data_IF_479112521373
#
_entry.id   IF_479112521373
#
_cell.length_a   1.000
_cell.length_b   1.000
_cell.length_c   1.000
_cell.angle_alpha   90.00
_cell.angle_beta   90.00
_cell.angle_gamma   90.00
#
_symmetry.space_group_name_H-M   'P 1'
#
loop_
_entity.id
_entity.type
_entity.pdbx_description
1 polymer ?
#
# COMPACT_ATOMS: atom_id res chain seq x y z
N UNK A 1 19.51 19.19 -16.76
CA UNK A 1 19.06 18.36 -16.76
C UNK A 1 17.77 17.66 -16.50
N UNK A 2 17.15 17.38 -17.15
CA UNK A 2 15.51 17.02 -16.69
C UNK A 2 15.33 15.12 -16.58
N UNK A 3 15.65 14.99 -15.55
CA UNK A 3 15.04 13.68 -14.65
C UNK A 3 13.49 13.48 -14.99
N UNK A 4 13.33 12.46 -16.22
CA UNK A 4 12.24 12.37 -16.91
C UNK A 4 11.83 10.57 -15.80
N UNK A 5 11.14 10.66 -14.74
CA UNK A 5 10.60 9.55 -14.32
C UNK A 5 10.33 8.52 -15.33
N UNK A 6 10.40 6.90 -15.16
CA UNK A 6 9.54 6.53 -15.89
C UNK A 6 8.55 6.32 -15.68
N UNK A 7 7.49 6.62 -17.19
CA UNK A 7 6.13 6.77 -16.74
C UNK A 7 6.07 5.07 -16.69
N UNK A 8 4.69 4.47 -15.79
CA UNK A 8 4.68 3.62 -15.14
C UNK A 8 3.31 3.16 -16.48
N UNK A 9 2.77 1.98 -17.60
CA UNK A 9 1.98 2.02 -18.34
C UNK A 9 0.44 2.19 -17.65
N UNK A 10 -0.55 3.12 -18.41
CA UNK A 10 -1.80 3.17 -17.91
C UNK A 10 -2.52 2.29 -17.91
N UNK A 11 -3.17 1.12 -16.92
CA UNK A 11 -3.77 0.28 -17.44
C UNK A 11 -5.25 0.93 -17.70
N UNK A 12 -6.41 0.80 -18.52
CA UNK A 12 -7.56 1.11 -18.15
C UNK A 12 -8.69 0.70 -17.42
N UNK A 13 -9.30 1.32 -16.81
CA UNK A 13 -10.36 1.82 -15.30
C UNK A 13 -10.89 0.13 -15.06
N UNK A 14 -11.56 -0.20 -16.30
CA UNK A 14 -12.37 -1.38 -16.11
C UNK A 14 -11.75 -2.70 -16.00
N UNK A 15 -10.27 -2.86 -16.20
CA UNK A 15 -9.20 -4.10 -15.76
C UNK A 15 -9.17 -3.82 -14.64
N UNK A 16 -8.60 -2.24 -13.67
CA UNK A 16 -8.22 -2.27 -12.20
C UNK A 16 -9.23 -2.82 -11.89
N UNK A 17 -10.52 -2.13 -11.79
CA UNK A 17 -11.70 -2.64 -10.99
C UNK A 17 -11.82 -3.71 -11.42
N UNK A 18 -11.49 -4.72 -12.00
CA UNK A 18 -11.82 -6.49 -11.76
C UNK A 18 -10.71 -7.11 -11.03
N UNK A 19 -9.30 -6.26 -11.26
CA UNK A 19 -8.28 -7.12 -10.68
C UNK A 19 -8.34 -6.82 -9.29
N UNK A 20 -8.91 -5.63 -8.46
CA UNK A 20 -9.02 -5.07 -7.41
C UNK A 20 -9.96 -6.36 -6.80
N UNK A 21 -11.12 -6.44 -7.02
CA UNK A 21 -12.29 -7.43 -6.83
C UNK A 21 -11.35 -8.47 -6.31
N UNK A 22 -11.23 -9.15 -7.94
CA UNK A 22 -10.13 -10.67 -7.20
C UNK A 22 -9.46 -10.87 -6.22
N UNK A 23 -8.61 -9.81 -5.95
CA UNK A 23 -7.55 -8.95 -4.75
C UNK A 23 -8.26 -9.18 -3.27
N UNK A 24 -9.54 -8.13 -3.39
CA UNK A 24 -10.00 -8.23 -1.84
C UNK A 24 -11.28 -9.56 -1.92
N UNK A 25 -11.36 -10.06 -2.11
CA UNK A 25 -11.78 -11.47 -2.64
C UNK A 25 -10.89 -12.35 -1.76
N UNK A 26 -9.45 -12.66 -2.24
CA UNK A 26 -8.21 -13.25 -1.66
C UNK A 26 -8.31 -13.32 -0.17
N UNK A 27 -8.12 -11.43 0.18
CA UNK A 27 -7.48 -10.93 1.46
C UNK A 27 -8.41 -11.73 2.72
N UNK A 28 -9.98 -11.81 2.53
CA UNK A 28 -11.17 -12.06 3.33
C UNK A 28 -10.69 -13.49 3.34
N UNK A 29 -10.08 -14.33 2.59
CA UNK A 29 -10.09 -15.86 2.55
C UNK A 29 -8.89 -16.04 3.23
N UNK A 30 -7.98 -15.39 3.69
CA UNK A 30 -6.60 -16.45 4.67
C UNK A 30 -6.58 -15.79 6.31
N UNK A 31 -7.20 -16.48 7.25
CA UNK A 31 -7.35 -16.71 8.49
C UNK A 31 -6.08 -17.08 9.04
N UNK A 32 -5.52 -15.45 9.45
CA UNK A 32 -4.39 -15.19 10.09
C UNK A 32 -4.38 -15.13 11.46
N UNK A 33 -4.22 -16.18 12.73
CA UNK A 33 -4.52 -16.35 13.68
C UNK A 33 -3.34 -15.24 14.58
N UNK A 34 -4.34 -13.99 14.76
CA UNK A 34 -3.52 -13.46 16.05
C UNK A 34 -4.57 -12.47 16.62
N UNK A 35 -4.13 -12.71 17.67
CA UNK A 35 -4.80 -12.04 19.16
C UNK A 35 -5.27 -10.05 19.00
N UNK A 36 -5.25 -9.89 17.89
CA UNK A 36 -5.83 -8.12 17.24
C UNK A 36 -7.14 -7.45 16.99
N UNK A 37 -7.78 -6.70 17.88
CA UNK A 37 -9.00 -6.33 17.77
C UNK A 37 -9.99 -6.30 16.46
N UNK A 38 -9.03 -6.65 15.47
CA UNK A 38 -9.58 -7.32 14.19
C UNK A 38 -10.49 -5.69 13.45
N UNK A 39 -9.83 -4.95 13.65
CA UNK A 39 -9.93 -3.42 13.68
C UNK A 39 -9.44 -3.17 12.11
N UNK A 40 -8.37 -3.85 12.15
CA UNK A 40 -7.32 -3.26 10.62
C UNK A 40 -6.63 -4.87 10.11
N UNK A 41 -6.87 -4.21 8.52
CA UNK A 41 -6.28 -5.48 8.10
C UNK A 41 -4.62 -5.97 8.43
N UNK A 42 -4.60 -7.04 9.03
CA UNK A 42 -2.80 -7.46 8.94
C UNK A 42 -2.23 -7.77 7.16
N UNK A 43 -0.91 -7.36 7.55
CA UNK A 43 -0.24 -7.91 5.92
C UNK A 43 -0.34 -9.22 5.63
N UNK A 44 -0.89 -9.78 4.79
CA UNK A 44 -0.92 -11.12 4.46
C UNK A 44 0.43 -11.38 4.30
N UNK A 45 1.02 -13.30 4.20
CA UNK A 45 2.35 -13.52 3.90
C UNK A 45 2.99 -12.98 2.44
N UNK A 46 4.27 -12.39 2.88
CA UNK A 46 5.52 -12.05 2.13
C UNK A 46 5.32 -13.35 1.07
N UNK A 47 4.94 -12.93 -0.33
CA UNK A 47 5.18 -13.85 -1.50
C UNK A 47 6.70 -14.12 -1.95
N UNK A 48 7.24 -14.60 -2.23
CA UNK A 48 9.11 -15.15 -3.03
C UNK A 48 9.18 -14.03 -4.13
N UNK A 49 8.40 -14.14 -4.88
CA UNK A 49 7.95 -12.95 -6.08
C UNK A 49 7.88 -11.87 -5.97
N UNK A 50 7.26 -11.32 -4.94
CA UNK A 50 6.79 -9.72 -4.72
C UNK A 50 7.53 -8.39 -5.56
N UNK A 51 6.79 -7.73 -6.09
CA UNK A 51 7.50 -6.22 -6.74
C UNK A 51 7.79 -5.39 -5.79
N UNK A 52 8.88 -4.44 -5.87
CA UNK A 52 9.54 -3.31 -4.96
C UNK A 52 8.94 -2.02 -5.55
N UNK A 53 8.10 -1.48 -4.37
CA UNK A 53 7.63 0.04 -4.75
C UNK A 53 8.98 0.66 -4.61
N UNK A 54 8.71 1.78 -5.56
CA UNK A 54 9.88 2.83 -5.12
C UNK A 54 9.59 3.92 -4.27
N UNK A 55 10.37 4.04 -2.98
CA UNK A 55 10.08 4.64 -2.04
C UNK A 55 11.06 6.40 -1.74
N UNK A 56 10.12 7.00 -0.98
CA UNK A 56 11.25 8.27 -1.27
C UNK A 56 10.51 8.51 0.19
N UNK A 57 11.52 9.29 1.02
CA UNK A 57 11.84 9.59 2.19
C UNK A 57 10.69 10.97 2.49
N UNK A 58 10.13 11.73 1.83
CA UNK A 58 9.57 12.59 1.94
C UNK A 58 7.87 12.26 0.88
N UNK A 59 6.56 13.00 2.20
CA UNK A 59 5.27 13.17 1.50
C UNK A 59 4.97 14.19 0.28
N UNK A 60 4.04 14.19 -0.79
CA UNK A 60 4.18 14.83 -1.52
C UNK A 60 3.40 16.16 -1.63
N UNK A 61 2.90 15.98 0.12
CA UNK A 61 2.16 17.46 0.61
C UNK A 61 1.66 16.87 1.89
N UNK A 62 1.01 18.50 2.79
CA UNK A 62 -0.22 17.87 3.48
C UNK A 62 -1.00 16.00 3.11
N UNK A 63 -1.48 15.26 3.68
CA UNK A 63 -1.90 14.30 4.03
C UNK A 63 -3.09 13.94 4.93
N UNK A 64 -3.85 13.59 4.39
CA UNK A 64 -4.76 12.38 5.64
C UNK A 64 -4.67 11.01 5.29
N UNK A 65 -4.57 9.96 6.64
CA UNK A 65 -4.66 8.58 6.55
C UNK A 65 -6.41 8.50 6.19
N UNK A 66 -6.44 7.25 4.98
CA UNK A 66 -7.93 6.87 4.76
C UNK A 66 -7.69 5.36 5.13
N UNK A 67 -6.74 4.54 5.62
CA UNK A 67 -7.15 2.85 6.01
C UNK A 67 -5.14 2.75 5.95
N UNK A 68 -5.46 1.61 7.09
CA UNK A 68 -3.90 1.34 7.83
C UNK A 68 -4.15 -0.19 7.85
N UNK A 69 -2.80 -0.84 8.24
CA UNK A 69 -2.52 -1.82 8.96
C UNK A 69 -2.75 -2.16 10.08
N UNK A 70 -2.62 -3.03 11.04
CA UNK A 70 -2.38 -3.05 12.09
C UNK A 70 -1.09 -3.26 12.32
N UNK A 71 -1.04 -2.26 13.64
CA UNK A 71 0.56 -2.24 14.16
C UNK A 71 1.34 -2.89 15.12
N UNK A 72 0.81 -4.34 15.09
CA UNK A 72 1.27 -5.51 15.97
C UNK A 72 2.59 -5.81 15.29
N UNK A 73 2.93 -5.32 13.77
CA UNK A 73 3.97 -6.25 13.46
C UNK A 73 5.54 -4.58 13.55
N UNK A 74 6.12 -4.62 13.02
CA UNK A 74 7.89 -4.28 13.19
C UNK A 74 7.15 -3.05 12.15
N UNK A 75 6.96 -3.56 11.08
CA UNK A 75 6.46 -2.69 9.81
C UNK A 75 4.87 -2.39 9.74
N UNK A 76 4.35 -1.72 9.82
CA UNK A 76 2.95 -1.10 8.90
C UNK A 76 2.63 0.22 7.99
N UNK A 77 1.76 -0.20 7.90
CA UNK A 77 1.40 0.76 6.05
C UNK A 77 0.27 1.75 6.45
N UNK A 78 -0.07 2.78 5.83
CA UNK A 78 -1.13 3.62 5.50
C UNK A 78 -1.63 4.11 4.38
N UNK A 79 -2.41 3.68 4.14
CA UNK A 79 -2.83 4.41 2.27
C UNK A 79 -3.35 6.10 3.03
N UNK A 80 -2.67 6.83 2.45
CA UNK A 80 -3.23 8.13 2.45
C UNK A 80 -3.34 9.34 0.93
N UNK A 81 -3.95 10.27 1.41
CA UNK A 81 -4.39 10.92 0.50
C UNK A 81 -4.37 12.41 0.79
N UNK A 82 -3.69 13.28 -0.46
CA UNK A 82 -2.97 14.29 -0.23
C UNK A 82 -3.91 14.86 -2.17
N UNK A 83 -5.31 16.07 -1.70
CA UNK A 83 -5.64 16.79 -3.10
C UNK A 83 -5.98 15.37 -3.94
N UNK A 84 -6.40 14.09 -3.93
CA UNK A 84 -7.31 13.36 -5.01
C UNK A 84 -5.73 12.66 -5.82
N UNK A 85 -4.76 12.71 -5.04
CA UNK A 85 -3.56 12.27 -5.00
C UNK A 85 -3.58 11.31 -3.98
N UNK A 86 -2.61 9.77 -3.89
CA UNK A 86 -2.39 9.03 -3.13
C UNK A 86 -1.27 8.20 -3.13
N UNK A 87 -0.84 7.84 -1.73
CA UNK A 87 0.75 7.26 -1.16
C UNK A 87 0.45 6.45 -0.13
N UNK A 88 0.98 5.40 -0.58
CA UNK A 88 1.33 4.35 0.24
C UNK A 88 2.72 5.19 1.79
N UNK A 89 2.22 5.09 2.92
CA UNK A 89 3.20 5.38 3.89
C UNK A 89 3.89 4.19 4.59
N UNK A 90 4.84 4.14 4.49
CA UNK A 90 5.22 2.70 5.53
C UNK A 90 5.97 3.16 6.58
N UNK A 91 5.78 2.72 7.70
CA UNK A 91 6.64 3.28 9.29
C UNK A 91 7.34 1.49 9.60
N UNK A 92 8.38 2.24 9.97
CA UNK A 92 8.98 0.68 10.36
C UNK A 92 9.08 1.26 11.87
N UNK A 93 8.73 0.34 12.68
CA UNK A 93 9.07 0.71 14.49
C UNK A 93 10.69 0.73 14.80
N UNK A 94 11.37 1.64 14.48
CA UNK A 94 12.37 1.82 15.02
C UNK A 94 12.70 3.16 15.62
N UNK A 95 13.73 3.16 16.64
CA UNK A 95 14.22 4.65 17.15
C UNK A 95 15.29 5.21 16.67
N UNK A 96 15.21 6.00 16.07
CA UNK A 96 13.85 6.67 15.59
C UNK A 96 13.00 6.18 14.79
N UNK A 97 11.64 6.27 14.23
CA UNK A 97 10.96 5.97 13.55
C UNK A 97 11.19 6.07 12.34
N UNK A 98 11.02 5.18 11.28
CA UNK A 98 11.39 5.42 9.92
C UNK A 98 10.43 5.60 9.24
N UNK A 99 10.60 6.43 8.57
CA UNK A 99 9.06 7.02 7.36
C UNK A 99 9.31 6.85 5.73
N UNK A 100 8.73 6.04 5.22
CA UNK A 100 9.02 6.45 3.75
C UNK A 100 7.80 5.71 2.69
N UNK A 101 7.57 6.26 1.99
CA UNK A 101 6.41 7.04 1.21
C UNK A 101 6.82 6.29 -0.34
N UNK A 102 5.20 5.67 -0.90
CA UNK A 102 5.39 5.49 -2.62
C UNK A 102 4.55 6.11 -2.54
N UNK A 103 4.43 6.08 -4.55
CA UNK A 103 2.90 6.98 -5.40
C UNK A 103 2.86 8.07 -5.92
N UNK A 104 1.94 8.91 -5.93
CA UNK A 104 1.55 9.55 -6.76
C UNK A 104 -0.03 8.93 -7.56
N UNK A 105 -0.34 8.13 -7.29
CA UNK A 105 -1.35 7.85 -8.07
C UNK A 105 -3.12 8.13 -7.64
N UNK A 106 -3.87 7.66 -8.88
CA UNK A 106 -5.43 8.28 -8.74
C UNK A 106 -5.76 6.88 -7.81
N UNK A 107 -7.29 7.45 -7.24
CA UNK A 107 -7.96 6.65 -6.34
C UNK A 107 -7.90 4.57 -6.54
N UNK A 108 -8.40 4.35 -7.73
CA UNK A 108 -8.59 3.35 -8.36
C UNK A 108 -7.53 2.63 -8.26
N UNK A 109 -6.10 2.77 -9.14
CA UNK A 109 -4.58 2.72 -8.69
C UNK A 109 -3.82 2.30 -7.40
N UNK A 110 -4.18 3.17 -6.73
CA UNK A 110 -3.58 3.25 -5.14
C UNK A 110 -4.45 2.22 -4.72
N UNK A 111 -5.90 2.07 -4.43
CA UNK A 111 -6.89 0.93 -3.80
C UNK A 111 -6.17 -0.64 -4.55
N UNK A 112 -5.42 -1.04 -6.00
CA UNK A 112 -5.39 -1.51 -6.25
C UNK A 112 -3.87 -2.23 -5.41
N UNK A 113 -2.93 -1.39 -5.49
CA UNK A 113 -2.02 -1.33 -5.12
C UNK A 113 -1.96 -1.35 -3.72
N UNK A 114 -2.75 -0.51 -3.03
CA UNK A 114 -2.95 -1.38 -1.46
C UNK A 114 -3.55 -2.82 -1.14
N UNK A 115 -4.40 -3.56 -1.98
CA UNK A 115 -5.07 -4.73 -2.05
C UNK A 115 -3.28 -5.81 -2.25
N UNK A 116 -2.83 -5.13 -2.94
CA UNK A 116 -1.64 -6.14 -3.66
C UNK A 116 -0.55 -5.61 -1.78
N UNK A 117 -0.27 -5.05 -1.71
CA UNK A 117 0.68 -4.76 -0.67
C UNK A 117 -0.14 -5.93 0.72
N UNK A 118 -1.10 -5.72 0.97
CA UNK A 118 -1.88 -6.57 2.11
C UNK A 118 -1.87 -7.85 1.30
N UNK A 119 -1.92 -7.98 0.27
CA UNK A 119 -1.81 -9.93 0.02
C UNK A 119 -0.27 -10.21 -0.29
N UNK A 120 0.75 -9.50 0.19
CA UNK A 120 2.21 -9.43 0.65
C UNK A 120 2.78 -9.97 -0.75
N UNK A 121 2.28 -8.98 -2.22
CA UNK A 121 2.41 -9.35 -3.48
C UNK A 121 3.26 -8.34 -3.69
N UNK A 122 3.74 -7.49 -3.15
CA UNK A 122 4.72 -5.99 -3.05
C UNK A 122 5.38 -5.08 -1.84
N UNK A 123 6.38 -4.64 -2.38
CA UNK A 123 6.96 -4.42 -0.92
C UNK A 123 7.82 -2.85 -0.94
#
# INVERSE_FOLDING_TARGET
>A
MANRSPAVPRKPSSTIDKELRALVQELMDDPVEWDCPEVSAHLGRALPNRDTLAWVAQPRGSYRVVEYTCACEAVFYELVSCGGIYQIHKVIQSEPLQHTYAGGWRQSEARLVWCQLLAGRIR
#
